data_IF_330973680575
#
_entry.id   IF_330973680575
#
_cell.length_a   1.000
_cell.length_b   1.000
_cell.length_c   1.000
_cell.angle_alpha   90.00
_cell.angle_beta   90.00
_cell.angle_gamma   90.00
#
_symmetry.space_group_name_H-M   'P 1'
#
loop_
_entity.id
_entity.type
_entity.pdbx_description
1 polymer ?
#
# COMPACT_ATOMS: atom_id res chain seq x y z
N UNK A 1 12.14 -3.18 6.99
CA UNK A 1 10.83 -2.28 7.94
C UNK A 1 11.19 -1.02 8.37
N UNK A 2 11.93 -0.40 8.60
CA UNK A 2 12.16 0.91 8.81
C UNK A 2 12.27 1.85 7.95
N UNK A 3 12.50 1.49 6.97
CA UNK A 3 12.58 2.06 5.31
C UNK A 3 11.53 2.21 4.93
N UNK A 4 10.50 0.93 5.08
CA UNK A 4 9.16 1.20 4.73
C UNK A 4 8.34 2.16 5.64
N UNK A 5 8.86 1.97 6.66
CA UNK A 5 8.10 2.60 7.67
C UNK A 5 8.03 4.67 7.74
N UNK A 6 9.10 4.43 7.05
CA UNK A 6 9.48 6.29 7.51
C UNK A 6 9.36 6.45 5.37
N UNK A 7 8.87 5.62 4.67
CA UNK A 7 8.54 5.73 3.42
C UNK A 7 6.99 6.27 3.07
N UNK A 8 5.75 5.57 4.24
CA UNK A 8 4.76 5.53 4.23
C UNK A 8 4.54 6.98 5.21
N UNK A 9 5.33 7.15 6.30
CA UNK A 9 4.70 8.52 7.02
C UNK A 9 5.33 9.54 5.98
N UNK A 10 6.12 9.56 5.58
CA UNK A 10 6.47 11.00 4.44
C UNK A 10 5.28 10.76 3.63
N UNK A 11 5.39 9.69 2.69
CA UNK A 11 3.67 9.75 1.02
C UNK A 11 2.97 10.18 2.06
N UNK A 12 2.67 9.73 3.65
CA UNK A 12 1.36 10.55 3.73
C UNK A 12 1.25 11.86 4.16
N UNK A 13 2.03 12.17 4.65
CA UNK A 13 2.53 14.14 4.71
C UNK A 13 2.57 14.52 3.56
N UNK A 14 3.29 14.08 2.08
CA UNK A 14 3.30 15.03 0.90
C UNK A 14 2.63 14.40 0.20
N UNK A 15 1.55 14.04 0.29
CA UNK A 15 0.39 13.05 -0.65
C UNK A 15 -0.02 13.57 -2.22
N UNK A 16 0.25 15.05 -2.01
CA UNK A 16 -0.13 15.80 -2.99
C UNK A 16 1.07 16.01 -4.25
N UNK A 17 2.32 15.91 -3.92
CA UNK A 17 3.35 16.26 -4.14
C UNK A 17 3.81 14.73 -4.87
N UNK A 18 3.87 14.68 -6.51
CA UNK A 18 3.74 13.56 -7.40
C UNK A 18 5.56 13.26 -7.21
N UNK A 19 6.29 14.49 -6.89
CA UNK A 19 7.89 13.88 -6.46
C UNK A 19 8.36 13.48 -5.37
N UNK A 20 7.98 14.41 -4.45
CA UNK A 20 8.20 13.41 -3.29
C UNK A 20 7.81 11.91 -2.98
N UNK A 21 6.51 11.16 -3.93
CA UNK A 21 5.67 9.85 -3.61
C UNK A 21 6.91 9.16 -4.29
N UNK A 22 7.16 9.93 -5.85
CA UNK A 22 8.09 8.84 -6.61
C UNK A 22 9.49 8.63 -6.21
N UNK A 23 10.24 9.88 -5.10
CA UNK A 23 11.20 9.55 -4.31
C UNK A 23 11.46 8.30 -3.21
N UNK A 24 10.43 8.35 -2.30
CA UNK A 24 10.31 7.57 -1.25
C UNK A 24 9.74 6.28 -1.46
N UNK A 25 9.44 5.76 -2.57
CA UNK A 25 9.14 4.84 -3.03
C UNK A 25 10.34 3.55 -4.02
N UNK A 26 11.14 4.48 -4.00
CA UNK A 26 12.62 3.31 -4.39
C UNK A 26 13.02 2.97 -3.38
N UNK A 27 13.46 1.66 -3.86
CA UNK A 27 14.49 0.76 -2.62
C UNK A 27 13.54 0.24 -1.26
N UNK A 28 12.57 0.12 -1.72
CA UNK A 28 11.94 -0.08 -0.29
C UNK A 28 11.21 -1.86 -0.30
N UNK A 29 12.58 -2.04 -1.15
CA UNK A 29 12.43 -4.15 -1.48
C UNK A 29 11.27 -4.29 -1.74
N UNK A 30 11.22 -5.29 -1.83
CA UNK A 30 9.93 -6.19 -2.56
C UNK A 30 8.30 -6.13 -1.72
N UNK A 31 7.40 -5.80 -2.50
CA UNK A 31 5.72 -5.29 -1.39
C UNK A 31 5.74 -6.51 -0.95
N UNK A 32 5.07 -6.45 0.13
CA UNK A 32 4.16 -7.95 0.90
C UNK A 32 3.08 -8.34 -0.51
N UNK A 33 3.16 -9.75 -0.58
CA UNK A 33 1.93 -10.33 -1.43
C UNK A 33 0.63 -10.01 -0.71
N UNK A 34 -0.06 -9.19 -2.09
CA UNK A 34 -1.42 -8.84 -1.21
C UNK A 34 -2.42 -10.32 -1.79
N UNK A 35 -3.24 -10.41 -0.79
CA UNK A 35 -4.41 -11.88 -1.35
C UNK A 35 -5.40 -11.59 -1.95
N UNK A 36 -5.99 -11.78 -3.05
CA UNK A 36 -6.78 -11.44 -4.36
C UNK A 36 -8.20 -11.62 -3.52
N UNK A 37 -9.01 -10.57 -3.34
CA UNK A 37 -10.23 -10.36 -3.36
C UNK A 37 -11.22 -11.75 -3.41
N UNK A 38 -10.74 -12.04 -4.45
CA UNK A 38 -11.74 -13.85 -5.20
C UNK A 38 -11.39 -14.57 -4.05
N UNK A 39 -9.82 -14.81 -3.61
CA UNK A 39 -8.90 -16.13 -2.97
C UNK A 39 -9.34 -16.18 -1.25
N UNK A 40 -10.01 -14.95 -1.09
CA UNK A 40 -10.77 -13.86 0.41
C UNK A 40 -11.89 -15.59 0.65
N UNK A 41 -12.65 -16.32 1.72
CA UNK A 41 -13.76 -16.52 1.50
C UNK A 41 -14.58 -15.71 2.15
N UNK A 42 -16.17 -15.36 1.58
CA UNK A 42 -16.85 -14.33 1.82
C UNK A 42 -17.05 -14.01 3.07
N UNK A 43 -16.99 -14.83 4.14
CA UNK A 43 -17.43 -13.44 5.51
C UNK A 43 -16.35 -13.05 5.82
N UNK A 44 -14.52 -13.26 5.50
CA UNK A 44 -13.70 -12.63 5.43
C UNK A 44 -13.64 -11.34 4.68
N UNK A 45 -14.74 -11.06 3.23
CA UNK A 45 -14.41 -10.03 2.72
C UNK A 45 -15.43 -8.90 3.38
N UNK A 46 -14.38 -7.60 3.32
CA UNK A 46 -15.20 -6.47 3.96
C UNK A 46 -15.95 -5.78 2.69
N UNK A 47 -16.08 -5.94 1.40
CA UNK A 47 -17.04 -5.65 0.05
C UNK A 47 -17.95 -6.95 0.05
N UNK A 48 -19.06 -6.81 0.68
CA UNK A 48 -20.11 -7.73 -0.52
C UNK A 48 -20.85 -7.49 -1.67
N UNK A 49 -20.22 -6.08 -1.86
CA UNK A 49 -21.26 -5.75 -3.71
C UNK A 49 -20.01 -5.57 -4.20
N UNK A 50 -19.83 -5.43 -5.23
CA UNK A 50 -18.41 -5.55 -6.71
C UNK A 50 -18.49 -3.48 -6.69
N UNK A 51 -17.06 -3.81 -7.20
CA UNK A 51 -16.45 -2.64 -7.83
C UNK A 51 -17.09 -1.24 -7.27
#
# INVERSE_FOLDING_TARGET
PAQRAAAIVKATTFYDDPDVIAKVSRGLGEAMIGINVEEIAQPHRLAERGW
#
